data_IF_104473462487
#
_entry.id   IF_104473462487
#
_cell.length_a   1.000
_cell.length_b   1.000
_cell.length_c   1.000
_cell.angle_alpha   90.00
_cell.angle_beta   90.00
_cell.angle_gamma   90.00
#
_symmetry.space_group_name_H-M   'P 1'
#
loop_
_entity.id
_entity.type
_entity.pdbx_description
1 polymer ?
#
# COMPACT_ATOMS: atom_id res chain seq x y z
N UNK A 1 -21.52 -2.05 -8.41
CA UNK A 1 -21.36 -2.56 -9.50
C UNK A 1 -22.35 -3.81 -9.60
N UNK A 2 -21.85 -4.83 -8.74
CA UNK A 2 -22.85 -6.26 -8.82
C UNK A 2 -24.33 -5.92 -8.12
N UNK A 3 -24.36 -4.83 -7.31
CA UNK A 3 -25.91 -4.71 -6.83
C UNK A 3 -26.30 -4.07 -8.54
N UNK A 4 -26.19 -3.27 -9.08
CA UNK A 4 -26.35 -2.74 -10.76
C UNK A 4 -27.03 -4.38 -11.34
N UNK A 5 -26.05 -4.69 -11.12
CA UNK A 5 -26.27 -6.00 -12.47
C UNK A 5 -27.27 -6.95 -11.45
N UNK A 6 -26.79 -6.89 -10.67
CA UNK A 6 -28.93 -7.96 -10.05
C UNK A 6 -29.51 -6.59 -9.80
N UNK A 7 -29.77 -6.00 -9.86
CA UNK A 7 -31.34 -4.90 -10.32
C UNK A 7 -31.67 -4.87 -11.75
N UNK A 8 -30.84 -4.59 -12.89
CA UNK A 8 -30.76 -4.38 -14.28
C UNK A 8 -31.97 -6.27 -14.48
N UNK A 9 -30.76 -7.46 -13.53
CA UNK A 9 -31.63 -8.57 -13.92
C UNK A 9 -33.29 -8.37 -13.49
N UNK A 10 -33.20 -8.17 -12.43
CA UNK A 10 -34.60 -7.93 -11.44
C UNK A 10 -36.02 -6.91 -12.04
N UNK A 11 -34.98 -6.27 -12.65
CA UNK A 11 -36.16 -5.50 -13.62
C UNK A 11 -36.60 -5.81 -14.73
N UNK A 12 -35.80 -6.96 -15.19
CA UNK A 12 -36.18 -7.69 -16.74
C UNK A 12 -37.04 -8.88 -16.42
N UNK A 13 -37.28 -8.99 -15.04
CA UNK A 13 -37.43 -10.44 -14.41
C UNK A 13 -36.84 -11.55 -14.77
N UNK A 14 -35.60 -11.31 -14.66
CA UNK A 14 -34.66 -12.90 -15.05
C UNK A 14 -34.46 -13.34 -14.22
N UNK A 15 -34.27 -14.49 -14.22
CA UNK A 15 -33.64 -14.78 -12.20
C UNK A 15 -32.33 -15.34 -13.30
N UNK A 16 -31.15 -15.32 -11.90
CA UNK A 16 -30.00 -14.73 -12.06
C UNK A 16 -29.90 -16.99 -11.62
N UNK A 17 -28.89 -17.39 -12.44
CA UNK A 17 -28.52 -18.82 -12.05
C UNK A 17 -27.23 -18.33 -11.12
N UNK A 18 -26.82 -19.41 -10.09
CA UNK A 18 -25.69 -19.08 -9.80
C UNK A 18 -24.53 -19.31 -10.33
N UNK A 19 -24.53 -20.08 -11.12
CA UNK A 19 -22.99 -19.87 -12.55
C UNK A 19 -23.19 -18.33 -12.73
N UNK A 20 -24.40 -17.43 -13.10
CA UNK A 20 -24.31 -16.12 -13.50
C UNK A 20 -23.86 -15.38 -12.31
N UNK A 21 -24.36 -15.57 -11.14
CA UNK A 21 -23.39 -14.75 -10.17
C UNK A 21 -22.46 -14.91 -9.76
N UNK A 22 -21.89 -16.14 -9.81
CA UNK A 22 -20.37 -15.97 -10.07
C UNK A 22 -19.64 -15.61 -10.77
N UNK A 23 -19.73 -15.38 -12.18
CA UNK A 23 -19.42 -14.49 -13.51
C UNK A 23 -19.53 -13.34 -12.84
N UNK A 24 -20.96 -12.59 -12.24
CA UNK A 24 -20.94 -11.32 -11.95
C UNK A 24 -19.66 -10.65 -10.92
N UNK A 25 -19.40 -12.00 -9.88
CA UNK A 25 -18.42 -11.44 -8.85
C UNK A 25 -17.11 -11.74 -9.14
N UNK A 26 -16.50 -12.81 -9.85
CA UNK A 26 -15.29 -12.44 -10.64
C UNK A 26 -14.91 -11.34 -11.86
N UNK A 27 -15.77 -10.98 -12.38
CA UNK A 27 -16.15 -9.64 -13.70
C UNK A 27 -15.60 -8.52 -12.48
N UNK A 28 -16.62 -8.63 -11.56
CA UNK A 28 -16.72 -7.36 -11.16
C UNK A 28 -15.25 -7.01 -10.11
N UNK A 29 -14.58 -7.99 -9.30
CA UNK A 29 -13.66 -7.98 -8.59
C UNK A 29 -12.58 -7.94 -9.84
N UNK A 30 -12.32 -8.54 -11.03
CA UNK A 30 -11.33 -8.01 -12.29
C UNK A 30 -11.56 -6.30 -12.49
N UNK A 31 -12.67 -6.46 -12.69
CA UNK A 31 -13.16 -4.63 -13.11
C UNK A 31 -12.59 -4.00 -12.38
N UNK A 32 -12.42 -4.24 -11.09
CA UNK A 32 -12.33 -3.32 -10.20
C UNK A 32 -10.72 -3.07 -10.07
N UNK A 33 -9.92 -3.78 -10.46
CA UNK A 33 -8.38 -3.70 -10.24
C UNK A 33 -7.78 -2.75 -11.52
N UNK A 34 -9.02 -3.08 -12.69
CA UNK A 34 -8.77 -2.62 -13.66
C UNK A 34 -9.10 -1.29 -14.05
N UNK A 35 -9.87 -0.14 -13.55
CA UNK A 35 -10.22 0.61 -13.57
C UNK A 35 -9.97 1.76 -13.09
N UNK A 36 -8.27 1.46 -12.71
CA UNK A 36 -7.57 2.77 -12.07
C UNK A 36 -7.29 3.93 -13.31
N UNK A 37 -7.96 3.65 -14.45
CA UNK A 37 -7.30 5.22 -15.49
C UNK A 37 -8.40 5.38 -16.19
N UNK A 38 -9.95 4.73 -16.32
CA UNK A 38 -10.61 4.63 -17.66
C UNK A 38 -11.74 6.02 -16.75
N UNK A 39 -12.11 7.44 -17.61
CA UNK A 39 -13.15 7.84 -17.04
C UNK A 39 -14.41 7.25 -17.20
N UNK A 40 -15.20 7.85 -16.28
CA UNK A 40 -16.92 6.60 -16.29
C UNK A 40 -16.59 4.92 -16.62
N UNK A 41 -15.04 4.65 -15.96
CA UNK A 41 -15.41 3.31 -15.73
C UNK A 41 -16.29 2.50 -15.35
N UNK A 42 -17.42 3.43 -13.97
CA UNK A 42 -18.29 2.51 -13.53
C UNK A 42 -19.55 1.86 -14.34
N UNK A 43 -19.73 2.58 -15.08
CA UNK A 43 -21.01 2.19 -16.53
C UNK A 43 -20.22 1.26 -17.06
N UNK A 44 -19.05 1.52 -17.71
CA UNK A 44 -18.64 0.93 -19.10
C UNK A 44 -18.38 -0.65 -18.01
N UNK A 45 -17.92 -1.17 -17.01
CA UNK A 45 -17.77 -2.17 -16.14
C UNK A 45 -19.47 -2.97 -15.83
N UNK A 46 -20.17 -2.27 -15.61
CA UNK A 46 -21.73 -2.44 -15.73
C UNK A 46 -22.13 -3.20 -17.03
N UNK A 47 -21.58 -2.63 -18.11
CA UNK A 47 -22.14 -2.58 -19.66
C UNK A 47 -21.23 -4.57 -19.81
N UNK A 48 -20.24 -4.26 -19.68
CA UNK A 48 -18.88 -5.48 -19.78
C UNK A 48 -19.96 -6.80 -18.88
N UNK A 49 -20.25 -6.52 -17.16
CA UNK A 49 -20.95 -7.55 -16.89
C UNK A 49 -22.23 -7.78 -17.75
N UNK A 50 -23.08 -6.83 -17.49
CA UNK A 50 -23.96 -7.50 -18.38
C UNK A 50 -24.05 -8.53 -19.59
N UNK A 51 -22.93 -8.00 -20.54
CA UNK A 51 -22.69 -8.82 -21.66
C UNK A 51 -22.21 -10.35 -21.61
N UNK A 52 -21.52 -10.51 -20.01
CA UNK A 52 -21.14 -11.16 -19.51
C UNK A 52 -21.79 -12.77 -19.26
N UNK A 53 -23.35 -11.92 -18.84
CA UNK A 53 -24.34 -12.73 -18.40
C UNK A 53 -25.60 -12.72 -19.45
N UNK A 54 -25.24 -12.27 -20.22
CA UNK A 54 -26.19 -12.47 -21.57
C UNK A 54 -27.60 -11.17 -21.41
N UNK A 55 -27.17 -10.31 -20.84
CA UNK A 55 -28.80 -9.44 -20.12
C UNK A 55 -28.41 -8.29 -21.24
N UNK A 56 -29.90 -7.90 -21.72
CA UNK A 56 -29.70 -7.03 -22.34
C UNK A 56 -29.74 -5.34 -21.54
N UNK A 57 -28.85 -4.87 -22.69
CA UNK A 57 -27.89 -3.40 -21.94
C UNK A 57 -28.86 -2.25 -22.74
N UNK A 58 -30.51 -2.66 -22.71
CA UNK A 58 -31.22 -1.02 -23.15
C UNK A 58 -31.30 -0.62 -21.81
N UNK A 59 -31.62 -1.44 -20.72
CA UNK A 59 -31.65 -0.52 -19.39
C UNK A 59 -30.92 0.04 -18.47
N UNK A 60 -29.70 0.12 -19.33
CA UNK A 60 -28.06 0.65 -18.46
C UNK A 60 -28.36 2.46 -18.16
N UNK A 61 -29.16 3.01 -19.58
CA UNK A 61 -29.65 4.46 -19.71
C UNK A 61 -30.28 4.69 -18.09
N UNK A 62 -30.93 3.95 -17.07
CA UNK A 62 -31.43 4.21 -15.86
C UNK A 62 -30.57 4.14 -14.56
N UNK A 63 -29.06 3.32 -14.98
CA UNK A 63 -28.46 3.41 -13.95
C UNK A 63 -27.46 4.43 -14.07
N UNK A 64 -27.37 4.90 -15.49
CA UNK A 64 -26.77 6.29 -15.89
C UNK A 64 -27.16 7.34 -15.46
N UNK A 65 -28.44 7.57 -15.36
CA UNK A 65 -29.30 8.74 -14.66
C UNK A 65 -28.78 8.59 -13.08
N UNK A 66 -28.42 7.64 -12.55
CA UNK A 66 -28.00 7.46 -11.12
C UNK A 66 -26.29 7.80 -10.53
N UNK A 67 -25.56 7.38 -11.67
CA UNK A 67 -24.24 7.41 -11.66
C UNK A 67 -23.56 8.61 -11.14
N UNK A 68 -24.07 9.38 -11.41
CA UNK A 68 -22.66 10.54 -10.67
C UNK A 68 -23.13 10.89 -9.55
N UNK A 69 -24.19 10.05 -8.46
CA UNK A 69 -23.67 10.16 -7.27
C UNK A 69 -23.36 8.89 -6.53
N UNK A 70 -23.74 7.47 -7.12
CA UNK A 70 -22.85 6.54 -7.32
C UNK A 70 -21.34 6.59 -7.13
N UNK A 71 -20.94 7.16 -8.55
CA UNK A 71 -19.01 7.50 -8.63
C UNK A 71 -18.85 8.29 -7.57
N UNK A 72 -19.42 9.12 -7.01
CA UNK A 72 -18.89 9.91 -6.05
C UNK A 72 -19.12 9.46 -4.57
N UNK A 73 -19.84 8.24 -4.61
CA UNK A 73 -19.64 7.55 -3.38
C UNK A 73 -18.77 6.40 -3.17
N UNK A 74 -17.96 6.04 -4.16
CA UNK A 74 -17.30 4.67 -4.40
C UNK A 74 -16.05 5.71 -4.48
N UNK A 75 -15.64 7.04 -4.58
CA UNK A 75 -14.81 7.90 -4.49
C UNK A 75 -14.24 7.98 -3.10
N UNK A 76 -15.31 7.97 -2.16
CA UNK A 76 -15.14 8.57 -0.59
C UNK A 76 -14.68 6.89 -0.18
N UNK A 77 -15.80 6.09 -0.17
CA UNK A 77 -15.37 4.45 -0.11
C UNK A 77 -13.73 4.25 -0.59
N UNK A 78 -13.22 3.86 -1.63
CA UNK A 78 -12.02 3.88 -1.66
C UNK A 78 -10.79 4.86 -1.23
N UNK A 79 -10.84 5.90 -0.61
CA UNK A 79 -9.73 6.63 0.11
C UNK A 79 -10.09 6.63 1.16
N UNK A 80 -11.60 5.79 2.11
CA UNK A 80 -11.48 5.57 2.97
C UNK A 80 -11.18 4.14 3.37
N UNK A 81 -11.17 3.19 2.28
CA UNK A 81 -10.11 2.06 2.53
C UNK A 81 -9.12 2.23 2.09
N UNK A 82 -8.28 2.96 2.04
CA UNK A 82 -6.87 3.15 1.93
C UNK A 82 -6.33 3.83 3.00
N UNK A 83 -7.39 4.88 3.66
CA UNK A 83 -7.17 4.95 5.14
C UNK A 83 -6.75 4.41 6.33
N UNK A 84 -8.08 3.33 6.16
CA UNK A 84 -7.64 2.11 7.12
C UNK A 84 -6.76 1.14 6.82
N UNK A 85 -6.41 0.77 5.80
CA UNK A 85 -5.41 0.14 5.06
C UNK A 85 -3.65 1.01 5.84
N UNK A 86 -4.25 2.12 5.11
CA UNK A 86 -2.40 2.44 6.20
C UNK A 86 -2.45 2.35 7.65
N UNK A 87 -3.81 2.68 8.09
CA UNK A 87 -3.88 2.71 9.81
C UNK A 87 -3.72 0.98 10.01
N UNK A 88 -3.98 0.02 9.79
CA UNK A 88 -3.65 -1.45 9.71
C UNK A 88 -2.21 -1.52 9.62
N UNK A 89 -1.69 -1.03 7.82
CA UNK A 89 -0.59 -1.00 8.08
C UNK A 89 0.70 -0.89 8.88
N UNK A 90 0.13 0.54 9.77
CA UNK A 90 1.33 1.11 11.01
C UNK A 90 1.30 0.44 11.85
N UNK A 91 -0.23 -0.47 12.05
CA UNK A 91 -0.33 -1.07 13.44
C UNK A 91 0.40 -2.53 13.16
N UNK A 92 0.25 -3.15 12.46
CA UNK A 92 0.99 -4.11 11.97
C UNK A 92 2.59 -4.09 11.84
N UNK A 93 3.27 -3.38 11.01
CA UNK A 93 4.66 -2.35 11.58
C UNK A 93 5.40 -2.06 12.46
N UNK A 94 4.21 -1.38 13.13
CA UNK A 94 4.61 -0.96 14.99
C UNK A 94 4.88 -2.34 15.74
N UNK A 95 4.26 -3.37 15.25
CA UNK A 95 4.18 -4.60 15.76
C UNK A 95 5.49 -5.31 15.17
N UNK A 96 5.83 -5.57 14.75
CA UNK A 96 6.23 -6.32 13.85
C UNK A 96 8.47 -5.36 14.27
N UNK A 97 8.30 -4.55 13.81
CA UNK A 97 9.40 -3.37 14.74
C UNK A 97 9.62 -3.95 16.39
N UNK A 98 8.42 -3.79 17.08
CA UNK A 98 8.62 -4.07 18.77
C UNK A 98 9.28 -5.61 18.89
N UNK A 99 8.95 -6.09 17.74
CA UNK A 99 9.14 -7.93 18.13
C UNK A 99 10.60 -8.28 17.64
N UNK A 100 10.91 -7.39 16.36
CA UNK A 100 12.69 -7.27 15.93
C UNK A 100 13.41 -7.15 16.61
N UNK A 101 13.14 -5.66 17.44
CA UNK A 101 13.51 -5.44 18.50
C UNK A 101 13.74 -6.19 19.94
N UNK A 102 13.19 -6.87 20.39
CA UNK A 102 12.95 -7.26 21.24
C UNK A 102 14.18 -9.10 21.10
N UNK A 103 13.92 -9.34 19.77
CA UNK A 103 15.24 -10.60 19.61
C UNK A 103 16.15 -10.01 19.37
N UNK A 104 16.68 -9.07 19.04
CA UNK A 104 17.95 -8.53 19.19
C UNK A 104 18.24 -8.09 20.46
N UNK A 105 17.51 -7.40 21.32
CA UNK A 105 17.77 -7.72 22.88
C UNK A 105 17.83 -8.61 23.66
N UNK A 106 17.15 -9.90 22.91
CA UNK A 106 18.10 -11.46 23.81
C UNK A 106 18.89 -11.70 23.59
N UNK A 107 19.55 -11.61 22.36
CA UNK A 107 20.49 -11.96 21.25
C UNK A 107 21.92 -11.43 22.44
N UNK A 108 21.84 -9.95 22.54
CA UNK A 108 22.44 -9.23 23.82
C UNK A 108 22.54 -9.68 24.66
N UNK A 109 21.98 -10.26 24.86
CA UNK A 109 22.02 -10.87 26.86
C UNK A 109 22.89 -12.40 26.87
N UNK A 110 22.52 -12.99 25.84
CA UNK A 110 23.36 -14.10 25.48
C UNK A 110 25.31 -13.99 25.21
N UNK A 111 25.29 -12.42 25.34
CA UNK A 111 26.83 -12.11 25.40
C UNK A 111 27.90 -12.63 26.84
N UNK A 112 28.25 -14.48 26.62
CA UNK A 112 28.61 -14.43 27.56
C UNK A 112 30.36 -13.83 27.76
N UNK A 113 30.53 -13.31 28.40
CA UNK A 113 32.23 -12.71 29.02
C UNK A 113 32.92 -13.78 28.33
N UNK A 114 33.35 -13.90 26.87
CA UNK A 114 34.79 -14.69 26.93
C UNK A 114 35.74 -13.98 27.32
N UNK A 115 36.18 -14.11 28.80
CA UNK A 115 37.48 -14.28 29.14
C UNK A 115 38.63 -14.99 28.86
N UNK A 116 38.94 -14.64 27.89
CA UNK A 116 40.33 -14.76 27.16
C UNK A 116 41.08 -13.53 26.96
N UNK A 117 42.17 -12.88 27.93
CA UNK A 117 43.35 -12.72 27.51
C UNK A 117 44.43 -13.18 26.73
N UNK A 118 44.89 -12.98 25.80
CA UNK A 118 46.50 -13.60 25.05
C UNK A 118 47.01 -12.09 24.78
N UNK A 119 47.69 -11.83 25.67
CA UNK A 119 49.08 -10.67 25.07
C UNK A 119 49.46 -11.26 23.69
N UNK A 120 49.56 -10.19 22.66
CA UNK A 120 50.71 -10.04 21.50
C UNK A 120 51.30 -8.63 21.44
N UNK A 121 52.51 -8.61 22.36
CA UNK A 121 53.27 -7.64 21.80
C UNK A 121 53.84 -7.96 20.55
N UNK A 122 53.85 -6.92 19.73
CA UNK A 122 55.39 -6.69 19.23
C UNK A 122 55.43 -5.17 18.17
N UNK A 123 56.59 -4.71 18.70
CA UNK A 123 56.60 -3.26 18.52
C UNK A 123 56.97 -2.69 16.72
N UNK A 124 57.25 -1.20 16.80
CA UNK A 124 57.56 -1.13 15.32
C UNK A 124 56.52 -1.03 14.25
N UNK A 125 55.80 0.20 13.91
CA UNK A 125 55.70 0.76 12.48
C UNK A 125 55.38 2.35 13.65
N UNK A 126 57.28 3.05 13.30
CA UNK A 126 56.52 4.41 13.12
C UNK A 126 56.62 5.50 11.94
N UNK A 127 55.57 5.90 11.95
CA UNK A 127 54.84 6.65 10.63
C UNK A 127 55.45 8.33 11.18
N UNK A 128 56.84 8.75 10.59
CA UNK A 128 57.44 9.54 10.82
C UNK A 128 56.21 10.85 10.29
N UNK A 129 56.32 11.83 11.14
CA UNK A 129 55.95 13.03 10.73
C UNK A 129 56.71 13.74 10.79
N UNK A 130 57.35 15.28 10.50
CA UNK A 130 58.59 16.30 10.33
C UNK A 130 57.38 17.12 11.16
N UNK A 131 58.41 17.53 12.16
CA UNK A 131 57.58 18.87 12.75
C UNK A 131 58.21 20.24 11.71
N UNK A 132 57.34 21.16 11.47
CA UNK A 132 57.05 22.18 11.91
C UNK A 132 57.05 23.44 11.57
N UNK A 133 57.11 24.38 11.53
CA UNK A 133 55.79 25.43 12.35
C UNK A 133 55.28 26.56 11.77
N UNK A 134 54.19 27.46 12.80
CA UNK A 134 54.41 28.81 12.35
C UNK A 134 52.83 29.08 11.50
N UNK A 135 51.68 29.62 11.40
CA UNK A 135 51.55 30.72 12.34
C UNK A 135 50.12 31.38 12.36
N UNK A 136 50.12 32.11 13.70
CA UNK A 136 48.55 33.06 13.58
C UNK A 136 47.74 32.12 13.55
N UNK A 137 46.77 32.87 14.43
CA UNK A 137 44.91 32.43 14.92
C UNK A 137 44.50 33.96 14.14
N UNK A 138 42.86 34.23 14.33
CA UNK A 138 42.15 33.71 14.92
C UNK A 138 40.22 33.90 13.84
N UNK A 139 39.19 33.25 14.22
CA UNK A 139 38.12 33.81 14.39
C UNK A 139 37.01 34.78 13.43
N UNK A 140 36.16 34.41 13.45
CA UNK A 140 34.56 35.15 12.83
C UNK A 140 34.14 33.99 11.81
N UNK A 141 32.62 33.78 12.21
CA UNK A 141 31.15 33.82 12.00
C UNK A 141 30.73 34.17 10.91
N UNK A 142 29.76 33.34 10.22
CA UNK A 142 28.30 33.37 10.70
C UNK A 142 27.57 34.43 9.32
N UNK A 143 26.82 33.27 9.30
CA UNK A 143 25.96 33.75 7.95
C UNK A 143 25.47 34.30 6.83
N UNK A 144 25.11 34.00 5.90
CA UNK A 144 24.41 34.70 4.31
C UNK A 144 23.22 35.43 4.75
N UNK A 145 22.92 36.52 5.16
CA UNK A 145 21.84 37.27 4.13
C UNK A 145 22.80 38.53 3.65
#
# INVERSE_FOLDING_TARGET
QCVAAVFIAQLNNIELKAGQIFTILVTATASSVGAAGVPAGGVLTIAIILEAIGLPTHDLSLILAVDWIVDRTTTVVNVEGDALGAGILHHLNQKAGKQGEQELSEVKVEAVPNCKSEEETSPLVTHQNPAGPAASAPELESKES
#
